data_IF_543159090737
#
_entry.id   IF_543159090737
#
_cell.length_a   1.000
_cell.length_b   1.000
_cell.length_c   1.000
_cell.angle_alpha   90.00
_cell.angle_beta   90.00
_cell.angle_gamma   90.00
#
_symmetry.space_group_name_H-M   'P 1'
#
loop_
_entity.id
_entity.type
_entity.pdbx_description
1 polymer ?
#
# COMPACT_ATOMS: atom_id res chain seq x y z
N UNK A 1 55.06 -8.94 2.67
CA UNK A 1 55.16 -9.16 0.56
C UNK A 1 54.42 -8.05 0.52
N UNK A 2 54.31 -7.25 -0.18
CA UNK A 2 53.70 -5.97 -0.48
C UNK A 2 52.08 -6.57 -0.97
N UNK A 3 50.85 -6.26 -0.94
CA UNK A 3 49.64 -6.88 -0.78
C UNK A 3 49.59 -7.26 -2.21
N UNK A 4 49.96 -8.95 -2.52
CA UNK A 4 48.70 -9.41 -3.14
C UNK A 4 47.45 -9.28 -3.54
N UNK A 5 47.06 -8.97 -4.63
CA UNK A 5 45.62 -8.59 -4.58
C UNK A 5 44.95 -9.94 -5.08
N UNK A 6 43.72 -10.28 -3.93
CA UNK A 6 43.03 -11.51 -4.31
C UNK A 6 42.05 -11.92 -5.22
N UNK A 7 42.85 -12.35 -6.26
CA UNK A 7 42.34 -12.43 -7.95
C UNK A 7 41.61 -13.49 -7.92
N UNK A 8 40.07 -13.54 -8.29
CA UNK A 8 39.60 -14.50 -8.71
C UNK A 8 40.16 -14.99 -10.14
N UNK A 9 39.49 -16.54 -10.00
CA UNK A 9 39.70 -16.67 -11.52
C UNK A 9 38.43 -17.55 -11.70
N UNK A 10 37.75 -17.03 -12.78
CA UNK A 10 36.30 -17.45 -13.37
C UNK A 10 36.90 -18.36 -14.35
N UNK A 11 37.86 -18.68 -15.09
CA UNK A 11 38.53 -19.31 -15.95
C UNK A 11 38.54 -20.90 -15.55
N UNK A 12 38.40 -21.01 -14.57
CA UNK A 12 38.15 -22.51 -13.60
C UNK A 12 36.87 -23.41 -13.47
N UNK A 13 36.22 -22.40 -13.47
CA UNK A 13 34.84 -22.52 -13.76
C UNK A 13 34.05 -22.54 -15.27
N UNK A 14 34.12 -21.73 -16.02
CA UNK A 14 33.95 -21.62 -17.35
C UNK A 14 35.01 -21.72 -18.29
N UNK A 15 35.65 -22.64 -17.69
CA UNK A 15 36.71 -22.78 -19.45
C UNK A 15 37.31 -22.06 -20.04
N UNK A 16 36.59 -21.12 -20.22
CA UNK A 16 37.01 -19.12 -20.92
C UNK A 16 37.62 -18.48 -20.36
N UNK A 17 38.39 -17.47 -21.18
CA UNK A 17 39.07 -16.77 -20.55
C UNK A 17 38.36 -15.37 -20.46
N UNK A 18 38.84 -15.13 -19.28
CA UNK A 18 38.11 -13.15 -18.40
C UNK A 18 39.05 -12.40 -18.24
N UNK A 19 38.20 -11.29 -18.23
CA UNK A 19 38.74 -9.99 -17.61
C UNK A 19 38.65 -9.69 -16.41
N UNK A 20 38.87 -9.64 -15.12
CA UNK A 20 38.46 -9.38 -13.97
C UNK A 20 39.05 -7.69 -13.56
N UNK A 21 38.47 -6.96 -13.29
CA UNK A 21 38.38 -5.44 -13.06
C UNK A 21 38.49 -5.55 -11.22
N UNK A 22 39.06 -5.05 -10.67
CA UNK A 22 39.56 -4.53 -9.75
C UNK A 22 38.64 -3.16 -8.96
N UNK A 23 37.79 -3.74 -8.25
CA UNK A 23 37.07 -2.18 -7.92
C UNK A 23 38.02 -1.41 -7.19
N UNK A 24 37.82 0.00 -6.80
CA UNK A 24 38.41 1.00 -6.11
C UNK A 24 37.57 1.51 -4.98
N UNK A 25 38.51 2.05 -3.86
CA UNK A 25 37.86 2.64 -2.76
C UNK A 25 36.76 1.78 -2.38
N UNK A 26 36.85 0.58 -1.92
CA UNK A 26 35.95 0.09 -0.86
C UNK A 26 34.44 -0.01 -1.45
N UNK A 27 33.85 -0.02 -2.76
CA UNK A 27 32.84 0.05 -3.52
C UNK A 27 32.61 -1.49 -3.55
N UNK A 28 32.11 -2.05 -2.52
CA UNK A 28 31.63 -3.79 -2.37
C UNK A 28 30.83 -4.89 -3.43
N UNK A 29 30.43 -3.75 -4.67
CA UNK A 29 29.08 -4.26 -5.24
C UNK A 29 30.43 -5.07 -6.12
N UNK A 30 29.69 -6.34 -6.33
CA UNK A 30 30.60 -7.29 -7.12
C UNK A 30 29.17 -7.04 -8.67
N UNK A 31 29.91 -7.34 -9.90
CA UNK A 31 29.22 -7.52 -10.86
C UNK A 31 29.80 -8.02 -11.63
N UNK A 32 29.18 -9.72 -12.22
CA UNK A 32 29.57 -10.62 -13.15
C UNK A 32 28.88 -10.16 -15.05
N UNK A 33 29.38 -9.81 -15.64
CA UNK A 33 29.04 -9.83 -17.12
C UNK A 33 29.51 -10.85 -17.87
N UNK A 34 28.60 -11.78 -18.34
CA UNK A 34 28.52 -13.31 -18.78
C UNK A 34 27.81 -12.64 -20.45
N UNK A 35 28.01 -11.93 -20.78
CA UNK A 35 27.89 -12.01 -22.26
C UNK A 35 29.86 -11.33 -22.51
N UNK A 36 30.12 -10.54 -22.02
CA UNK A 36 31.45 -10.01 -22.25
C UNK A 36 32.44 -10.36 -21.88
N UNK A 37 32.51 -11.40 -21.06
CA UNK A 37 33.27 -12.34 -19.80
C UNK A 37 34.33 -11.10 -18.93
N UNK A 38 33.48 -10.38 -18.71
CA UNK A 38 33.61 -8.90 -17.34
C UNK A 38 33.47 -9.79 -16.12
N UNK A 39 34.64 -9.76 -15.07
CA UNK A 39 34.53 -9.71 -13.46
C UNK A 39 34.67 -8.39 -12.40
N UNK A 40 33.93 -7.78 -12.25
CA UNK A 40 34.31 -6.38 -11.30
C UNK A 40 34.00 -6.61 -10.02
N UNK A 41 35.30 -6.93 -9.37
CA UNK A 41 34.93 -7.23 -7.65
C UNK A 41 36.27 -6.60 -7.30
N UNK A 42 35.97 -6.79 -5.83
CA UNK A 42 36.69 -5.65 -4.11
C UNK A 42 38.00 -7.15 -4.61
N UNK A 43 39.25 -6.66 -4.47
CA UNK A 43 40.64 -7.11 -4.90
C UNK A 43 41.13 -7.17 -3.11
N UNK A 44 40.74 -6.62 -2.36
CA UNK A 44 41.66 -6.34 -0.79
C UNK A 44 41.08 -7.60 0.19
N UNK A 45 41.49 -8.22 0.87
CA UNK A 45 41.99 -9.65 1.61
C UNK A 45 41.60 -9.23 3.18
N UNK A 46 41.13 -8.12 3.29
CA UNK A 46 40.45 -7.78 4.94
C UNK A 46 39.64 -5.90 4.85
N UNK A 47 38.48 -6.02 5.86
CA UNK A 47 38.02 -4.80 5.33
C UNK A 47 38.70 -3.80 6.64
N UNK A 48 39.34 -2.96 6.25
CA UNK A 48 39.99 -1.77 7.85
C UNK A 48 39.29 -1.90 8.65
N UNK A 49 37.84 -1.83 8.64
CA UNK A 49 36.66 -1.91 9.96
C UNK A 49 36.68 -2.75 10.89
N UNK A 50 36.48 -4.14 10.38
CA UNK A 50 36.36 -5.27 11.20
C UNK A 50 37.38 -5.97 11.40
N UNK A 51 38.55 -6.06 10.21
CA UNK A 51 39.38 -7.72 10.06
C UNK A 51 38.59 -8.38 8.96
N UNK A 52 37.27 -8.50 8.91
CA UNK A 52 36.84 -9.39 8.09
C UNK A 52 37.05 -9.73 6.42
N UNK A 53 37.23 -10.59 5.64
CA UNK A 53 37.67 -10.53 4.44
C UNK A 53 35.86 -11.03 3.64
N UNK A 54 35.09 -9.84 3.59
CA UNK A 54 34.43 -9.68 3.23
C UNK A 54 34.15 -9.51 1.55
N UNK A 55 35.33 -9.36 1.18
CA UNK A 55 35.83 -8.97 -0.52
C UNK A 55 35.55 -11.07 -1.19
N UNK A 56 36.20 -11.39 -0.27
CA UNK A 56 36.37 -13.30 -0.63
C UNK A 56 34.60 -13.72 -0.82
N UNK A 57 33.76 -12.98 0.42
CA UNK A 57 32.42 -13.86 -0.37
C UNK A 57 31.67 -13.26 -1.20
N UNK A 58 32.06 -11.87 -1.77
CA UNK A 58 31.82 -11.32 -3.21
C UNK A 58 32.09 -11.95 -4.25
N UNK A 59 33.84 -11.90 -4.37
CA UNK A 59 34.03 -13.03 -5.23
C UNK A 59 33.91 -14.27 -5.30
N UNK A 60 33.48 -15.14 -4.52
CA UNK A 60 32.90 -16.28 -4.55
C UNK A 60 31.50 -16.61 -4.89
N UNK A 61 30.10 -15.39 -4.30
CA UNK A 61 29.49 -15.22 -5.35
C UNK A 61 29.49 -14.74 -6.74
N UNK A 62 29.99 -13.44 -7.25
CA UNK A 62 30.55 -13.41 -8.50
C UNK A 62 30.58 -14.55 -9.77
N UNK A 63 31.80 -15.71 -8.62
CA UNK A 63 32.30 -16.97 -9.03
C UNK A 63 30.60 -17.89 -9.66
N UNK A 64 29.64 -17.99 -8.71
CA UNK A 64 28.89 -18.27 -8.84
C UNK A 64 27.55 -17.87 -10.23
N UNK A 65 27.64 -16.53 -10.21
CA UNK A 65 27.21 -15.87 -11.16
C UNK A 65 27.69 -16.31 -12.82
N UNK A 66 28.96 -16.14 -12.50
CA UNK A 66 30.34 -17.08 -13.66
C UNK A 66 29.74 -18.11 -14.66
N UNK A 67 29.37 -19.20 -13.42
CA UNK A 67 29.41 -20.73 -13.82
C UNK A 67 27.79 -20.92 -14.17
N UNK A 68 26.81 -19.88 -13.47
CA UNK A 68 25.56 -20.74 -13.56
C UNK A 68 24.75 -19.54 -13.83
N UNK A 69 24.93 -18.10 -13.82
CA UNK A 69 23.72 -17.35 -14.45
C UNK A 69 24.06 -17.24 -16.43
N UNK A 70 23.29 -16.87 -16.60
CA UNK A 70 23.09 -16.53 -18.72
C UNK A 70 24.11 -16.09 -18.20
N UNK A 71 23.99 -15.95 -20.21
CA UNK A 71 24.76 -14.78 -20.83
C UNK A 71 24.15 -13.44 -20.89
N UNK A 72 22.58 -13.49 -21.12
CA UNK A 72 21.62 -12.55 -20.73
C UNK A 72 21.06 -12.86 -20.28
N UNK A 73 19.95 -11.74 -19.55
CA UNK A 73 18.73 -11.64 -18.63
C UNK A 73 17.71 -12.11 -19.77
N UNK A 74 17.80 -11.92 -21.35
CA UNK A 74 17.01 -11.95 -21.64
C UNK A 74 15.80 -10.84 -22.16
N UNK A 75 14.81 -10.99 -23.24
CA UNK A 75 14.04 -10.04 -23.00
C UNK A 75 12.93 -9.65 -21.98
N UNK A 76 13.37 -8.89 -21.63
CA UNK A 76 11.97 -8.90 -20.08
C UNK A 76 10.71 -8.60 -20.71
N UNK A 77 9.65 -9.24 -20.21
CA UNK A 77 8.18 -9.08 -20.82
C UNK A 77 7.97 -7.49 -20.11
N UNK A 78 6.73 -6.77 -21.21
CA UNK A 78 6.41 -6.20 -20.28
C UNK A 78 6.13 -5.74 -19.06
N UNK A 79 6.16 -4.96 -18.18
CA UNK A 79 6.20 -5.23 -16.66
C UNK A 79 6.63 -5.77 -15.48
N UNK A 80 7.60 -6.46 -16.34
CA UNK A 80 8.96 -7.29 -15.54
C UNK A 80 9.89 -6.12 -15.18
N UNK A 81 10.07 -6.06 -13.73
CA UNK A 81 11.22 -5.09 -13.40
C UNK A 81 12.69 -5.62 -13.31
N UNK A 82 14.00 -5.17 -14.17
CA UNK A 82 15.07 -6.12 -13.86
C UNK A 82 15.57 -6.06 -12.55
N UNK A 83 15.16 -5.27 -11.42
CA UNK A 83 15.42 -5.35 -9.90
C UNK A 83 14.98 -6.79 -9.41
N UNK A 84 13.52 -7.18 -9.76
CA UNK A 84 12.68 -8.12 -9.73
C UNK A 84 13.86 -9.95 -10.13
N UNK A 85 14.13 -9.66 -11.17
CA UNK A 85 15.23 -10.47 -11.86
C UNK A 85 16.80 -11.03 -10.92
N UNK A 86 17.12 -9.32 -10.95
CA UNK A 86 18.63 -9.75 -10.47
C UNK A 86 18.36 -10.25 -8.77
N UNK A 87 17.32 -9.77 -8.35
CA UNK A 87 17.12 -10.27 -6.56
C UNK A 87 16.93 -11.28 -6.54
N UNK A 88 16.23 -12.30 -7.34
CA UNK A 88 15.69 -13.40 -7.12
C UNK A 88 17.00 -14.61 -8.02
N UNK A 89 17.73 -14.03 -9.14
CA UNK A 89 18.87 -14.65 -9.22
C UNK A 89 19.87 -14.15 -8.16
N UNK A 90 19.83 -13.52 -7.81
CA UNK A 90 21.15 -13.27 -6.29
C UNK A 90 20.14 -14.78 -5.44
N UNK A 91 19.52 -14.61 -5.11
CA UNK A 91 18.54 -15.96 -4.28
C UNK A 91 19.08 -17.43 -5.12
N UNK A 92 18.80 -17.25 -6.36
CA UNK A 92 19.33 -18.55 -6.94
C UNK A 92 21.18 -19.16 -6.45
N UNK A 93 21.54 -18.28 -6.63
CA UNK A 93 23.25 -17.82 -7.05
C UNK A 93 23.86 -18.22 -5.47
N UNK A 94 23.16 -17.71 -4.37
CA UNK A 94 23.25 -18.59 -3.08
C UNK A 94 22.81 -19.57 -3.28
N UNK A 95 21.39 -20.06 -3.20
CA UNK A 95 21.33 -21.26 -3.00
C UNK A 95 22.15 -22.29 -4.09
N UNK A 96 22.58 -22.22 -4.85
CA UNK A 96 23.40 -23.02 -5.85
C UNK A 96 24.85 -22.97 -5.17
N UNK A 97 25.66 -22.21 -4.38
CA UNK A 97 26.75 -22.28 -3.38
C UNK A 97 26.25 -22.76 -2.70
N UNK A 98 25.52 -22.94 -1.42
CA UNK A 98 25.42 -24.10 -0.81
C UNK A 98 25.04 -25.32 -0.77
N UNK A 99 24.35 -25.44 -2.27
CA UNK A 99 24.42 -27.24 -2.28
C UNK A 99 25.40 -28.06 -2.86
N UNK A 100 26.09 -26.82 -3.78
CA UNK A 100 27.46 -27.22 -4.02
C UNK A 100 28.84 -27.35 -3.27
N UNK A 101 28.12 -27.24 -1.80
CA UNK A 101 29.62 -27.53 -0.63
C UNK A 101 30.65 -25.87 -0.44
N UNK A 102 29.73 -24.81 -1.37
CA UNK A 102 30.32 -23.86 -1.60
C UNK A 102 29.72 -22.44 -0.88
N UNK A 103 29.12 -22.44 0.38
CA UNK A 103 28.69 -21.37 1.29
C UNK A 103 29.27 -19.90 1.78
N UNK A 104 28.53 -19.27 1.34
CA UNK A 104 28.95 -18.06 1.88
C UNK A 104 28.84 -17.94 3.24
N UNK A 105 29.49 -18.07 4.02
CA UNK A 105 29.55 -18.15 5.45
C UNK A 105 30.05 -17.29 6.23
N UNK A 106 30.82 -16.47 5.41
CA UNK A 106 31.03 -15.34 6.41
C UNK A 106 30.14 -14.28 5.86
N UNK A 107 30.27 -13.02 6.15
CA UNK A 107 29.25 -12.15 5.67
C UNK A 107 30.23 -11.00 4.87
N UNK A 108 29.10 -10.23 3.91
CA UNK A 108 29.78 -9.87 2.40
C UNK A 108 30.15 -8.21 3.03
N UNK A 109 29.42 -7.83 3.87
CA UNK A 109 29.95 -6.60 4.71
C UNK A 109 29.47 -6.30 5.78
N UNK A 110 30.24 -5.27 6.73
CA UNK A 110 30.02 -5.12 7.88
C UNK A 110 28.47 -5.47 8.26
N UNK A 111 28.51 -5.70 9.57
CA UNK A 111 26.87 -6.59 10.34
C UNK A 111 26.89 -5.13 10.45
N UNK A 112 27.20 -4.25 11.08
CA UNK A 112 26.95 -2.71 11.60
C UNK A 112 26.50 -1.83 10.59
N UNK A 113 27.02 -1.95 9.34
CA UNK A 113 26.81 -1.17 8.05
C UNK A 113 25.53 -1.63 7.99
N UNK A 114 25.39 -2.93 7.96
CA UNK A 114 24.09 -3.59 7.26
C UNK A 114 23.01 -3.31 8.26
N UNK A 115 23.14 -3.35 9.61
CA UNK A 115 22.41 -2.62 10.79
C UNK A 115 21.75 -1.25 10.47
N UNK A 116 22.62 -0.55 10.35
CA UNK A 116 22.39 0.56 9.83
C UNK A 116 21.35 0.94 8.87
N UNK A 117 22.03 0.72 7.70
CA UNK A 117 21.36 0.56 5.93
C UNK A 117 19.85 -0.57 6.49
N UNK A 118 19.79 -1.16 7.51
CA UNK A 118 18.44 -1.84 7.51
C UNK A 118 17.34 -0.77 8.53
N UNK A 119 17.88 -0.63 9.94
CA UNK A 119 17.23 0.68 10.55
C UNK A 119 16.86 1.72 9.46
N UNK A 120 17.69 2.32 8.63
CA UNK A 120 17.21 3.46 7.39
C UNK A 120 16.70 3.08 6.89
N UNK A 121 16.06 1.78 6.34
CA UNK A 121 15.15 1.23 5.51
C UNK A 121 13.54 1.32 6.32
N UNK A 122 13.88 0.87 7.47
CA UNK A 122 12.68 0.33 8.01
C UNK A 122 12.08 1.48 8.27
N UNK A 123 12.52 2.90 8.73
CA UNK A 123 12.27 3.78 8.86
C UNK A 123 11.59 4.76 7.51
N UNK A 124 12.32 5.01 6.66
CA UNK A 124 12.40 5.71 5.60
C UNK A 124 11.93 5.68 4.30
N UNK A 125 12.18 3.97 4.18
CA UNK A 125 12.00 3.71 2.62
C UNK A 125 10.96 2.75 2.37
N UNK A 126 10.15 2.72 1.32
CA UNK A 126 9.18 1.74 0.71
C UNK A 126 9.34 0.50 0.73
N UNK A 127 7.93 0.13 1.31
CA UNK A 127 8.33 -1.61 1.01
C UNK A 127 9.03 -2.79 -0.28
N UNK A 128 9.20 -1.90 -1.11
CA UNK A 128 9.65 -2.41 -2.09
C UNK A 128 11.74 -2.67 -2.27
N UNK A 129 12.06 -1.92 -1.83
CA UNK A 129 13.26 -1.68 -1.31
C UNK A 129 13.70 -2.66 -0.10
N UNK A 130 13.16 -2.90 0.83
CA UNK A 130 12.70 -3.63 2.30
C UNK A 130 13.10 -5.47 1.46
N UNK A 131 11.97 -5.38 0.77
CA UNK A 131 11.95 -6.49 -0.18
C UNK A 131 13.05 -6.99 -0.71
N UNK A 132 13.76 -6.07 -1.84
CA UNK A 132 14.64 -6.01 -2.33
C UNK A 132 16.09 -6.67 -1.59
N UNK A 133 15.66 -5.55 -0.32
CA UNK A 133 17.37 -6.03 0.76
C UNK A 133 17.15 -7.09 1.27
N UNK A 134 15.77 -7.72 1.67
CA UNK A 134 15.54 -8.79 2.54
C UNK A 134 15.74 -9.96 1.49
N UNK A 135 15.69 -10.02 0.28
CA UNK A 135 15.91 -11.13 -0.63
C UNK A 135 17.45 -11.65 -0.87
N UNK A 136 18.15 -10.20 -1.30
CA UNK A 136 19.66 -10.28 -0.96
C UNK A 136 20.28 -11.18 -0.25
N UNK A 137 19.76 -10.47 1.19
CA UNK A 137 20.58 -10.57 2.24
C UNK A 137 20.47 -12.15 2.96
N UNK A 138 19.41 -12.90 2.36
CA UNK A 138 18.75 -13.64 3.06
C UNK A 138 19.45 -15.35 1.84
N UNK A 139 20.15 -16.13 2.64
CA UNK A 139 20.23 -17.32 2.06
C UNK A 139 20.78 -18.70 3.26
N UNK A 140 21.04 -19.75 2.73
CA UNK A 140 21.62 -20.79 3.78
C UNK A 140 22.48 -20.97 4.16
N UNK A 141 23.44 -21.36 5.01
CA UNK A 141 24.70 -21.57 5.73
C UNK A 141 24.86 -22.88 6.67
N UNK A 142 25.99 -23.45 6.25
CA UNK A 142 25.80 -24.98 7.34
C UNK A 142 25.71 -24.96 8.81
N UNK A 143 25.40 -25.76 9.60
CA UNK A 143 24.49 -25.47 10.87
C UNK A 143 25.56 -26.47 11.74
N UNK A 144 26.63 -25.87 12.24
CA UNK A 144 27.47 -26.44 12.60
C UNK A 144 27.96 -26.77 14.41
N UNK A 145 26.69 -26.80 14.60
CA UNK A 145 26.43 -26.74 16.36
C UNK A 145 26.66 -28.60 16.24
N UNK A 146 27.60 -29.45 16.95
CA UNK A 146 28.16 -30.22 16.92
C UNK A 146 27.42 -31.51 17.49
N UNK A 147 26.27 -31.42 17.73
CA UNK A 147 25.33 -32.36 18.39
C UNK A 147 23.84 -32.67 17.98
N UNK A 148 23.74 -32.27 16.70
CA UNK A 148 22.58 -32.58 16.08
C UNK A 148 23.15 -33.62 14.77
N UNK A 149 21.89 -34.53 14.78
CA UNK A 149 22.38 -36.42 13.77
C UNK A 149 21.80 -36.00 12.40
N UNK A 150 20.85 -34.59 11.76
CA UNK A 150 21.07 -34.46 11.22
C UNK A 150 21.58 -33.12 10.65
N UNK A 151 21.73 -33.13 9.20
CA UNK A 151 22.23 -31.70 8.33
C UNK A 151 21.44 -30.44 8.13
N UNK A 152 21.39 -29.61 9.47
CA UNK A 152 20.85 -28.68 9.93
C UNK A 152 21.50 -27.32 9.16
N UNK A 153 20.54 -26.17 8.69
CA UNK A 153 21.29 -25.48 7.92
C UNK A 153 20.67 -24.03 9.09
N UNK A 154 21.66 -22.93 8.98
CA UNK A 154 20.84 -21.46 9.52
C UNK A 154 20.76 -20.84 8.51
N UNK A 155 20.54 -19.87 9.22
CA UNK A 155 20.38 -18.16 7.59
C UNK A 155 22.01 -17.73 8.04
N UNK A 156 22.33 -16.85 7.26
CA UNK A 156 23.44 -16.53 7.04
C UNK A 156 23.21 -15.19 8.61
N UNK A 157 25.01 -14.32 8.92
CA UNK A 157 24.41 -13.72 9.64
C UNK A 157 23.68 -12.04 9.25
N UNK A 158 24.00 -11.77 7.82
CA UNK A 158 23.54 -10.95 7.33
C UNK A 158 21.98 -10.82 7.73
N UNK A 159 21.32 -11.76 7.45
CA UNK A 159 19.89 -12.22 7.26
C UNK A 159 19.48 -11.84 8.81
N UNK A 160 20.32 -12.64 10.14
CA UNK A 160 20.51 -12.32 11.20
C UNK A 160 19.83 -10.83 11.70
N UNK A 161 21.25 -10.29 11.53
CA UNK A 161 21.23 -8.98 11.84
C UNK A 161 20.00 -8.05 11.02
N UNK A 162 19.79 -8.42 9.80
CA UNK A 162 18.49 -7.82 9.12
C UNK A 162 17.01 -8.06 9.83
N UNK A 163 16.95 -9.36 10.65
CA UNK A 163 15.76 -9.82 10.44
C UNK A 163 15.47 -9.32 11.88
N UNK A 164 16.64 -8.90 13.10
CA UNK A 164 16.56 -8.43 14.57
C UNK A 164 16.14 -7.01 14.01
N UNK A 165 16.65 -5.93 13.14
CA UNK A 165 16.55 -5.07 12.93
C UNK A 165 15.41 -4.69 12.63
N UNK A 166 14.87 -5.22 11.85
CA UNK A 166 13.23 -5.48 11.42
C UNK A 166 12.73 -5.47 12.98
N UNK A 167 12.97 -6.82 14.15
CA UNK A 167 11.70 -7.06 14.92
C UNK A 167 11.55 -6.00 15.80
N UNK A 168 13.03 -4.87 15.74
CA UNK A 168 12.90 -4.17 17.10
C UNK A 168 11.50 -3.07 16.79
N UNK A 169 11.03 -2.62 15.55
CA UNK A 169 10.40 -2.13 15.22
C UNK A 169 8.76 -2.31 15.85
N UNK A 170 8.66 -3.43 15.76
CA UNK A 170 7.53 -4.26 16.50
C UNK A 170 7.59 -3.61 17.64
N UNK A 171 8.27 -3.69 18.38
CA UNK A 171 8.27 -3.11 20.20
C UNK A 171 8.69 -1.73 20.02
N UNK A 172 8.77 -0.58 19.19
CA UNK A 172 8.95 0.60 18.91
C UNK A 172 7.20 1.38 19.08
N UNK A 173 7.13 1.62 20.29
CA UNK A 173 5.88 2.51 20.39
C UNK A 173 5.64 3.88 19.70
N UNK A 174 6.72 4.25 18.79
CA UNK A 174 5.89 5.67 18.27
C UNK A 174 5.72 5.48 17.27
N UNK A 175 6.28 4.22 16.71
CA UNK A 175 6.09 3.69 15.08
C UNK A 175 4.37 3.63 14.74
N UNK A 176 3.79 4.14 14.00
CA UNK A 176 2.28 3.42 13.38
C UNK A 176 2.39 1.92 13.57
N UNK A 177 0.83 1.54 14.08
CA UNK A 177 0.80 -0.08 13.66
C UNK A 177 0.65 -0.45 12.33
N UNK A 178 0.15 1.19 11.28
CA UNK A 178 -0.08 0.64 9.84
C UNK A 178 1.77 0.49 9.05
N UNK A 179 2.79 0.95 9.87
CA UNK A 179 3.90 0.93 9.48
C UNK A 179 4.60 -0.33 9.97
N UNK A 180 4.24 -0.87 10.76
CA UNK A 180 4.54 -2.02 11.84
C UNK A 180 3.86 -3.36 10.58
N UNK A 181 2.65 -2.78 9.82
CA UNK A 181 2.18 -4.38 9.15
C UNK A 181 2.56 -4.16 7.92
N UNK A 182 2.82 -2.81 7.20
CA UNK A 182 4.18 -3.19 5.87
C UNK A 182 5.33 -4.12 6.19
N UNK A 183 5.92 -3.45 7.07
CA UNK A 183 6.98 -4.49 7.58
C UNK A 183 7.03 -6.23 7.79
N UNK A 184 6.08 -6.21 8.30
CA UNK A 184 5.59 -7.51 8.19
C UNK A 184 5.19 -8.40 6.86
N UNK A 185 4.26 -7.24 5.79
CA UNK A 185 4.23 -8.00 4.66
C UNK A 185 5.20 -8.11 3.73
N UNK A 186 6.29 -7.20 4.21
CA UNK A 186 7.22 -7.42 3.21
C UNK A 186 8.30 -8.88 3.33
N UNK A 187 8.41 -8.55 4.98
CA UNK A 187 9.01 -10.13 5.97
C UNK A 187 8.41 -11.45 5.06
N UNK A 188 7.42 -11.60 5.38
CA UNK A 188 6.20 -12.40 4.41
C UNK A 188 6.46 -12.62 2.69
N UNK A 189 6.59 -11.76 2.03
CA UNK A 189 7.32 -11.18 0.84
C UNK A 189 8.87 -12.52 0.45
N UNK A 190 9.39 -11.49 1.57
CA UNK A 190 10.91 -11.94 1.47
C UNK A 190 10.66 -13.66 1.45
N UNK A 191 10.14 -14.01 2.19
CA UNK A 191 10.36 -15.64 3.20
C UNK A 191 9.54 -15.90 2.21
N UNK A 192 8.15 -16.20 1.33
CA UNK A 192 7.58 -16.96 0.06
C UNK A 192 8.35 -16.89 -0.73
N UNK A 193 9.54 -15.69 -1.52
CA UNK A 193 10.03 -15.68 -2.58
C UNK A 193 11.18 -16.38 -2.70
N UNK A 194 11.79 -16.33 -1.47
CA UNK A 194 13.28 -16.90 -0.91
C UNK A 194 12.65 -18.82 -1.06
N UNK A 195 11.35 -19.26 -0.40
CA UNK A 195 11.45 -19.93 -0.65
C UNK A 195 10.37 -20.85 -1.90
N UNK A 196 10.20 -20.17 -2.61
CA UNK A 196 9.54 -20.41 -4.40
C UNK A 196 10.40 -20.57 -5.02
N UNK A 197 11.63 -19.83 -5.00
CA UNK A 197 13.30 -19.79 -5.74
C UNK A 197 14.26 -21.07 -5.79
N UNK A 198 14.00 -21.49 -3.94
CA UNK A 198 15.06 -22.45 -3.12
C UNK A 198 14.29 -23.32 -3.17
N UNK A 199 13.07 -24.05 -3.41
CA UNK A 199 12.36 -24.86 -3.26
C UNK A 199 12.51 -25.64 -4.48
N UNK A 200 12.98 -27.34 -4.43
CA UNK A 200 13.22 -27.99 -5.78
C UNK A 200 13.01 -29.31 -5.38
N UNK A 201 12.86 -30.03 -6.51
CA UNK A 201 12.95 -31.76 -6.34
C UNK A 201 13.88 -32.24 -5.88
N UNK A 202 14.41 -33.43 -5.37
CA UNK A 202 15.55 -33.97 -4.61
C UNK A 202 16.52 -33.78 -6.36
N UNK A 203 17.54 -33.60 -6.20
CA UNK A 203 18.71 -33.66 -7.39
C UNK A 203 18.42 -33.11 -8.74
N UNK A 204 17.58 -32.14 -8.67
CA UNK A 204 17.25 -30.86 -9.56
C UNK A 204 17.92 -30.04 -9.20
N UNK A 205 18.52 -29.02 -10.00
CA UNK A 205 19.08 -28.11 -10.07
C UNK A 205 17.84 -26.73 -10.55
N UNK A 206 18.07 -25.74 -9.61
CA UNK A 206 17.43 -24.53 -10.04
C UNK A 206 17.79 -24.17 -11.60
N UNK A 207 16.68 -24.15 -12.17
CA UNK A 207 16.59 -23.07 -13.39
C UNK A 207 16.83 -21.74 -13.34
N UNK A 208 17.51 -20.37 -13.93
CA UNK A 208 16.98 -19.71 -14.51
C UNK A 208 15.76 -18.64 -14.75
N UNK A 209 14.94 -19.69 -15.70
CA UNK A 209 13.87 -20.18 -15.61
C UNK A 209 12.49 -19.87 -14.80
N UNK A 210 13.16 -20.10 -14.06
CA UNK A 210 12.42 -20.50 -12.51
C UNK A 210 12.25 -18.76 -11.59
N UNK A 211 13.26 -18.47 -11.92
CA UNK A 211 14.08 -16.86 -11.50
C UNK A 211 13.25 -15.74 -12.67
N UNK A 212 13.03 -16.22 -13.72
CA UNK A 212 12.28 -15.61 -15.33
C UNK A 212 10.43 -15.50 -14.41
N UNK A 213 10.24 -16.82 -14.13
CA UNK A 213 8.43 -16.80 -13.61
C UNK A 213 8.03 -16.27 -12.76
N UNK A 214 8.83 -15.99 -11.33
CA UNK A 214 8.62 -15.63 -10.17
C UNK A 214 9.32 -14.31 -10.86
N UNK A 215 10.20 -13.91 -11.14
CA UNK A 215 10.38 -12.31 -11.16
C UNK A 215 8.69 -11.68 -11.92
N UNK A 216 8.17 -12.03 -12.21
CA UNK A 216 6.82 -10.93 -13.09
C UNK A 216 5.76 -10.94 -11.79
N UNK A 217 5.41 -11.96 -10.78
CA UNK A 217 4.50 -11.73 -10.20
C UNK A 217 5.50 -10.77 -8.99
N UNK A 218 6.57 -10.92 -8.74
CA UNK A 218 7.34 -10.01 -7.46
C UNK A 218 7.28 -8.43 -8.05
N UNK A 219 7.77 -8.22 -9.68
CA UNK A 219 7.49 -6.73 -10.17
C UNK A 219 5.98 -6.13 -9.61
N UNK A 220 5.01 -6.88 -10.23
CA UNK A 220 3.92 -6.47 -9.48
C UNK A 220 3.89 -5.76 -7.94
N UNK A 221 4.17 -6.65 -7.34
CA UNK A 221 4.03 -6.47 -6.00
C UNK A 221 5.12 -5.02 -5.41
N UNK A 222 6.61 -5.29 -5.71
CA UNK A 222 7.14 -4.28 -6.34
C UNK A 222 6.87 -2.64 -6.38
N UNK A 223 5.88 -2.88 -7.60
CA UNK A 223 5.48 -1.48 -8.34
C UNK A 223 3.93 -0.91 -7.73
N UNK A 224 3.48 -1.68 -6.48
CA UNK A 224 2.41 -1.18 -5.95
C UNK A 224 3.42 -0.36 -4.39
N UNK A 225 4.35 -0.91 -4.10
CA UNK A 225 4.92 0.02 -3.24
C UNK A 225 6.48 0.40 -3.41
N UNK A 226 6.57 1.09 -4.48
CA UNK A 226 7.69 2.15 -4.75
C UNK A 226 7.86 3.27 -3.98
N UNK A 227 6.63 4.18 -3.29
CA UNK A 227 6.43 5.12 -2.75
C UNK A 227 7.47 4.76 -2.04
N UNK A 228 8.00 5.86 -0.67
CA UNK A 228 8.72 6.45 0.32
C UNK A 228 7.57 6.23 1.47
N UNK A 229 7.07 5.98 2.46
CA UNK A 229 6.24 6.31 3.97
C UNK A 229 6.50 7.66 3.93
N UNK A 230 5.26 8.20 3.96
CA UNK A 230 5.03 9.63 4.69
C UNK A 230 4.95 9.37 6.22
N UNK A 231 5.68 10.70 6.65
CA UNK A 231 6.16 10.73 8.33
C UNK A 231 4.90 10.40 8.78
N UNK A 232 3.88 10.44 8.92
CA UNK A 232 2.56 10.31 9.58
C UNK A 232 1.86 8.45 9.25
N UNK A 233 2.52 7.87 8.07
CA UNK A 233 2.41 6.96 8.06
C UNK A 233 3.39 5.67 9.14
N UNK A 234 4.65 6.70 9.27
CA UNK A 234 5.24 5.93 10.21
C UNK A 234 5.60 6.39 11.69
N UNK A 235 5.37 7.43 12.01
CA UNK A 235 5.20 7.89 13.40
C UNK A 235 4.11 7.98 14.04
N UNK A 236 3.70 7.91 15.38
CA UNK A 236 2.20 8.21 15.92
C UNK A 236 2.48 9.99 16.51
N UNK A 237 1.03 10.20 15.86
CA UNK A 237 1.32 11.74 16.37
C UNK A 237 2.12 12.49 17.72
N UNK A 238 2.49 12.98 17.78
CA UNK A 238 2.85 13.65 19.36
C UNK A 238 2.27 13.96 19.78
N UNK A 239 1.79 13.81 21.40
CA UNK A 239 1.05 13.90 21.76
C UNK A 239 1.10 15.58 22.58
N UNK A 240 -0.18 16.59 22.30
CA UNK A 240 0.13 17.89 21.81
C UNK A 240 0.28 18.40 23.69
N UNK A 241 1.48 18.79 24.07
CA UNK A 241 1.27 19.10 24.98
C UNK A 241 0.51 19.89 25.96
N UNK A 242 -0.46 19.35 26.72
CA UNK A 242 -1.22 20.09 27.55
C UNK A 242 -1.76 21.49 27.12
N UNK A 243 -2.39 22.08 26.57
CA UNK A 243 -2.33 23.51 27.07
C UNK A 243 -3.03 23.79 28.25
N UNK A 244 -1.87 24.22 29.58
CA UNK A 244 -2.50 24.19 30.86
C UNK A 244 -3.28 25.60 31.09
N UNK A 245 -4.33 25.67 31.17
CA UNK A 245 -5.60 27.10 31.08
C UNK A 245 -4.43 28.06 31.86
N UNK A 246 -4.03 28.69 31.43
CA UNK A 246 -3.51 30.30 31.90
C UNK A 246 -4.79 30.83 32.20
N UNK A 247 -5.52 31.09 33.66
CA UNK A 247 -5.97 31.88 34.33
C UNK A 247 -5.90 33.37 33.90
N UNK A 248 -6.31 33.96 32.48
CA UNK A 248 -6.64 35.33 32.49
C UNK A 248 -7.98 35.50 31.58
N UNK A 249 -8.44 36.29 32.70
CA UNK A 249 -9.78 36.91 32.36
C UNK A 249 -10.20 37.83 31.46
N UNK A 250 -11.15 37.30 30.50
CA UNK A 250 -11.54 37.98 29.19
C UNK A 250 -12.50 37.30 28.16
N UNK A 251 -13.54 38.07 28.28
CA UNK A 251 -14.73 37.65 28.11
C UNK A 251 -14.64 37.55 26.24
N UNK A 252 -15.17 36.34 25.87
CA UNK A 252 -15.24 35.97 24.73
C UNK A 252 -15.99 34.41 23.60
N UNK A 253 -17.11 34.66 23.77
CA UNK A 253 -17.91 33.29 23.46
C UNK A 253 -17.77 32.51 22.20
N UNK A 254 -17.05 31.42 21.94
CA UNK A 254 -16.93 30.25 21.26
C UNK A 254 -17.37 29.16 22.27
N UNK A 255 -18.67 28.68 22.47
CA UNK A 255 -19.02 27.25 22.72
C UNK A 255 -19.01 26.77 21.34
N UNK A 256 -17.61 25.82 21.19
CA UNK A 256 -17.60 24.93 20.43
C UNK A 256 -17.82 23.49 21.05
N UNK A 257 -19.09 23.27 21.20
CA UNK A 257 -19.25 21.84 22.08
C UNK A 257 -18.42 20.58 21.65
N UNK A 258 -17.56 20.16 22.66
CA UNK A 258 -16.86 19.39 23.23
C UNK A 258 -17.79 18.25 23.25
N UNK A 259 -18.75 18.00 22.72
CA UNK A 259 -19.42 16.31 22.51
C UNK A 259 -19.12 15.61 22.36
N UNK A 260 -18.25 14.39 22.57
CA UNK A 260 -17.71 12.69 22.46
C UNK A 260 -16.61 12.43 22.21
N UNK A 261 -16.00 11.96 23.09
CA UNK A 261 -14.99 11.68 23.36
C UNK A 261 -14.39 10.93 22.26
N UNK A 262 -13.21 11.26 21.04
CA UNK A 262 -12.88 10.43 20.32
C UNK A 262 -12.16 11.26 18.93
N UNK A 263 -11.68 12.43 19.13
CA UNK A 263 -11.19 12.83 17.89
C UNK A 263 -12.23 13.47 16.39
N UNK A 264 -11.72 13.99 15.60
CA UNK A 264 -12.76 14.46 14.21
C UNK A 264 -12.99 12.85 13.45
N UNK A 265 -14.01 12.90 13.08
CA UNK A 265 -14.20 11.57 12.01
C UNK A 265 -13.81 11.48 10.73
N UNK A 266 -12.49 12.61 10.66
CA UNK A 266 -11.50 12.05 9.96
C UNK A 266 -10.76 11.07 10.61
N UNK A 267 -10.21 11.54 11.83
CA UNK A 267 -9.26 10.89 12.66
C UNK A 267 -9.74 9.34 12.81
N UNK A 268 -10.96 9.30 13.25
CA UNK A 268 -11.91 8.11 13.69
C UNK A 268 -11.66 7.02 12.19
N UNK A 269 -11.87 7.72 11.06
CA UNK A 269 -12.03 7.15 9.70
C UNK A 269 -10.39 6.74 9.63
N UNK A 270 -9.33 7.15 9.91
CA UNK A 270 -8.02 6.65 9.67
C UNK A 270 -7.67 5.85 10.53
N UNK A 271 -8.08 5.89 12.23
CA UNK A 271 -7.83 5.01 13.21
C UNK A 271 -8.59 3.52 12.86
N UNK A 272 -10.11 3.73 11.99
CA UNK A 272 -10.55 2.29 11.91
C UNK A 272 -9.70 1.35 10.66
N UNK A 273 -9.56 2.50 9.47
CA UNK A 273 -9.19 1.99 8.13
C UNK A 273 -7.12 1.01 8.92
N UNK A 274 -6.56 1.67 9.80
CA UNK A 274 -5.41 1.09 10.81
C UNK A 274 -5.74 -0.19 11.34
N UNK A 275 -6.82 -0.25 11.83
CA UNK A 275 -7.47 -1.72 12.36
C UNK A 275 -7.66 -2.87 11.51
N UNK A 276 -8.36 -2.31 10.34
CA UNK A 276 -8.91 -3.55 8.75
C UNK A 276 -7.29 -3.99 8.57
N UNK A 277 -6.21 -2.70 8.45
CA UNK A 277 -5.00 -3.49 7.96
C UNK A 277 -4.80 -4.20 8.90
N UNK A 278 -5.33 -4.67 9.92
CA UNK A 278 -4.44 -5.49 10.88
C UNK A 278 -5.53 -7.02 10.82
N UNK A 279 -6.35 -7.18 10.59
CA UNK A 279 -7.78 -8.05 10.07
C UNK A 279 -7.38 -8.35 8.66
N UNK A 280 -6.52 -8.02 8.02
CA UNK A 280 -5.94 -7.97 6.38
C UNK A 280 -5.51 -9.73 6.21
N UNK A 281 -5.52 -10.44 5.20
CA UNK A 281 -4.72 -11.29 4.60
C UNK A 281 -2.94 -10.78 4.14
N UNK A 282 -2.27 -11.28 3.95
CA UNK A 282 -0.73 -10.91 3.65
C UNK A 282 -0.45 -11.47 2.42
N UNK A 283 -1.26 -12.15 1.65
CA UNK A 283 -1.52 -12.41 -0.13
C UNK A 283 -1.67 -10.62 -0.37
N UNK A 284 -1.63 -10.96 -1.75
CA UNK A 284 -1.79 -9.62 -2.76
C UNK A 284 -3.04 -10.64 -3.01
N UNK A 285 -4.18 -9.36 -3.49
CA UNK A 285 -5.43 -9.55 -4.07
C UNK A 285 -5.48 -8.98 -5.42
N UNK A 286 -6.65 -8.85 -6.21
CA UNK A 286 -6.95 -7.91 -7.26
C UNK A 286 -8.56 -7.36 -7.02
N UNK A 287 -8.62 -5.72 -7.39
CA UNK A 287 -9.93 -5.69 -7.90
C UNK A 287 -11.10 -6.26 -9.06
N UNK A 288 -11.96 -6.43 -8.73
CA UNK A 288 -13.03 -6.62 -9.74
C UNK A 288 -13.50 -5.97 -11.06
N UNK A 289 -13.60 -6.17 -11.95
CA UNK A 289 -14.07 -5.17 -13.01
C UNK A 289 -15.53 -4.55 -12.61
N UNK A 290 -15.37 -2.99 -12.56
CA UNK A 290 -16.39 -2.01 -11.66
C UNK A 290 -17.14 -1.52 -13.08
N UNK A 291 -18.62 -1.50 -13.26
CA UNK A 291 -19.88 -1.08 -14.18
C UNK A 291 -20.01 -0.06 -13.81
N UNK A 292 -20.59 1.03 -13.85
CA UNK A 292 -21.54 2.29 -13.93
C UNK A 292 -22.49 2.29 -14.26
N UNK A 293 -23.60 2.44 -13.65
CA UNK A 293 -25.06 2.39 -13.96
C UNK A 293 -25.70 4.16 -13.56
N UNK A 294 -26.63 4.66 -14.83
CA UNK A 294 -27.23 5.33 -14.37
C UNK A 294 -28.96 4.99 -14.09
N UNK A 295 -29.11 4.40 -13.22
CA UNK A 295 -30.77 3.88 -13.79
C UNK A 295 -31.52 5.01 -13.73
N UNK A 296 -33.22 5.31 -14.37
CA UNK A 296 -33.79 6.11 -14.15
C UNK A 296 -34.38 6.21 -12.65
N UNK A 297 -34.76 7.56 -12.49
CA UNK A 297 -34.65 7.68 -10.83
C UNK A 297 -35.90 8.24 -11.29
N UNK A 298 -37.05 7.61 -11.15
CA UNK A 298 -38.59 7.89 -11.44
C UNK A 298 -39.03 8.11 -10.25
N UNK A 299 -38.75 8.11 -8.82
CA UNK A 299 -39.42 8.56 -8.10
C UNK A 299 -39.11 10.33 -7.16
N UNK A 300 -39.87 11.30 -7.74
CA UNK A 300 -39.49 12.49 -7.58
C UNK A 300 -39.95 13.43 -6.27
N UNK A 301 -39.20 13.78 -5.50
CA UNK A 301 -39.12 14.75 -4.31
C UNK A 301 -38.86 15.83 -4.19
N UNK A 302 -38.53 16.10 -5.43
CA UNK A 302 -38.26 18.11 -5.21
C UNK A 302 -39.69 18.89 -4.61
N UNK A 303 -40.79 18.61 -4.77
CA UNK A 303 -42.17 18.66 -3.88
C UNK A 303 -41.92 18.61 -2.74
N UNK A 304 -41.26 18.03 -1.96
CA UNK A 304 -41.07 17.36 -0.42
C UNK A 304 -39.69 17.76 -0.09
N UNK A 305 -38.76 17.98 -0.59
CA UNK A 305 -37.82 18.83 0.23
C UNK A 305 -37.35 20.36 0.38
N UNK A 306 -36.68 20.72 1.33
CA UNK A 306 -37.36 21.85 1.93
C UNK A 306 -35.89 22.55 1.14
N UNK A 307 -36.29 23.65 0.68
CA UNK A 307 -35.33 24.15 0.33
C UNK A 307 -34.81 24.03 -1.55
N UNK A 308 -35.52 22.89 -1.88
CA UNK A 308 -34.57 22.56 -3.24
C UNK A 308 -35.33 23.34 -4.52
N UNK A 309 -36.41 24.34 -4.33
CA UNK A 309 -36.42 25.34 -5.31
C UNK A 309 -36.10 26.97 -3.97
N UNK A 310 -35.52 27.07 -3.19
CA UNK A 310 -35.09 27.91 -2.63
C UNK A 310 -34.21 29.27 -3.42
N UNK A 311 -35.04 30.32 -4.12
CA UNK A 311 -34.52 31.43 -4.72
C UNK A 311 -34.42 32.76 -3.51
N UNK A 312 -33.11 33.29 -3.99
CA UNK A 312 -33.08 34.52 -2.81
C UNK A 312 -33.59 35.52 -3.78
N UNK A 313 -33.98 36.75 -2.80
CA UNK A 313 -34.43 38.23 -3.90
C UNK A 313 -32.37 38.62 -4.62
N UNK A 314 -32.40 39.53 -5.37
CA UNK A 314 -31.32 39.63 -6.16
C UNK A 314 -31.43 40.90 -7.10
N UNK A 315 -30.81 41.84 -6.71
CA UNK A 315 -30.06 42.95 -8.07
C UNK A 315 -29.84 42.88 -9.18
N UNK A 316 -29.58 41.70 -9.46
CA UNK A 316 -29.68 41.34 -10.92
C UNK A 316 -29.97 39.82 -11.48
N UNK A 317 -30.45 39.60 -12.71
CA UNK A 317 -30.89 38.91 -13.29
C UNK A 317 -32.14 38.92 -14.31
N UNK A 318 -32.39 38.01 -15.22
CA UNK A 318 -33.25 37.67 -16.06
C UNK A 318 -35.30 38.01 -15.56
N UNK A 319 -35.20 37.42 -14.96
CA UNK A 319 -36.77 36.94 -14.61
C UNK A 319 -36.78 37.63 -13.26
N UNK A 320 -38.04 38.60 -13.33
CA UNK A 320 -38.08 39.44 -11.91
C UNK A 320 -39.42 38.89 -11.48
N UNK A 321 -38.86 38.22 -10.38
CA UNK A 321 -40.14 37.52 -9.06
C UNK A 321 -40.18 38.30 -7.86
N UNK A 322 -39.42 39.03 -7.46
CA UNK A 322 -39.70 39.71 -6.26
C UNK A 322 -39.96 41.55 -6.65
N UNK A 323 -40.84 41.32 -7.77
CA UNK A 323 -41.20 42.63 -7.77
C UNK A 323 -41.59 44.21 -6.67
N UNK A 324 -42.34 43.36 -5.46
CA UNK A 324 -42.46 44.11 -4.80
C UNK A 324 -41.31 44.87 -3.49
N UNK A 325 -40.18 43.94 -3.79
CA UNK A 325 -39.42 44.58 -3.82
C UNK A 325 -38.43 45.70 -4.03
N UNK A 326 -38.88 46.28 -5.07
CA UNK A 326 -37.84 47.16 -5.84
C UNK A 326 -38.34 48.70 -5.18
N UNK A 327 -39.11 49.47 -4.35
CA UNK A 327 -39.11 50.42 -3.52
C UNK A 327 -38.48 50.42 -2.62
N UNK A 328 -38.07 49.10 -2.00
CA UNK A 328 -37.35 48.44 -0.87
C UNK A 328 -35.89 48.48 -1.14
N UNK A 329 -35.13 47.58 -1.64
CA UNK A 329 -34.04 47.28 -1.76
C UNK A 329 -33.58 47.03 -3.50
N UNK A 330 -34.59 47.21 -4.30
CA UNK A 330 -33.97 47.09 -5.79
C UNK A 330 -33.90 45.58 -6.14
N UNK A 331 -33.71 44.55 -5.24
CA UNK A 331 -33.79 43.30 -4.97
C UNK A 331 -34.80 42.26 -5.64
N UNK A 332 -34.85 42.87 -7.45
CA UNK A 332 -36.33 42.42 -7.72
C UNK A 332 -36.61 40.59 -8.48
N UNK A 333 -34.70 40.73 -8.99
CA UNK A 333 -34.93 38.88 -9.66
C UNK A 333 -34.87 38.20 -8.55
N UNK A 334 -34.90 36.72 -9.27
CA UNK A 334 -34.42 35.35 -8.22
C UNK A 334 -33.12 34.97 -8.58
N UNK A 335 -32.17 34.77 -7.20
CA UNK A 335 -31.34 33.98 -7.71
C UNK A 335 -31.30 32.81 -7.01
N UNK A 336 -30.90 31.40 -7.49
CA UNK A 336 -30.92 30.14 -6.97
C UNK A 336 -30.10 30.03 -5.62
N UNK A 337 -30.32 30.02 -4.66
CA UNK A 337 -29.66 29.63 -3.47
C UNK A 337 -28.73 28.35 -3.82
N UNK A 338 -27.65 28.51 -3.16
CA UNK A 338 -26.87 27.53 -3.22
C UNK A 338 -27.23 26.33 -1.87
N UNK A 339 -27.06 24.97 -2.00
CA UNK A 339 -27.78 24.13 -1.13
C UNK A 339 -26.78 23.30 -0.50
N UNK A 340 -26.91 23.01 0.58
CA UNK A 340 -25.75 21.76 1.14
C UNK A 340 -26.07 20.55 -0.04
N UNK A 341 -24.80 20.21 0.08
CA UNK A 341 -25.06 18.68 -0.96
C UNK A 341 -23.65 17.71 -1.05
N UNK A 342 -22.75 17.45 -1.37
CA UNK A 342 -22.04 16.42 -1.71
C UNK A 342 -22.47 15.24 -2.58
N UNK A 343 -21.19 14.31 -2.10
CA UNK A 343 -21.49 12.81 -2.60
C UNK A 343 -21.45 11.61 -1.46
N UNK A 344 -22.90 10.90 -1.40
CA UNK A 344 -22.33 9.71 -0.41
C UNK A 344 -22.29 8.31 -1.81
N UNK A 345 -21.40 7.42 -0.89
CA UNK A 345 -21.20 6.56 -2.03
C UNK A 345 -21.52 5.07 -0.37
N UNK A 346 -22.06 4.75 -0.96
CA UNK A 346 -23.26 3.72 0.54
C UNK A 346 -22.66 2.18 -0.70
N UNK A 347 -21.97 1.72 0.19
CA UNK A 347 -21.98 -0.20 0.41
C UNK A 347 -22.85 -0.44 0.72
N UNK A 348 -23.40 -1.72 -0.53
CA UNK A 348 -24.63 -2.41 -0.20
C UNK A 348 -24.55 -3.84 -0.45
N UNK A 349 -23.36 -4.28 0.03
CA UNK A 349 -22.71 -5.24 0.83
C UNK A 349 -24.31 -6.19 1.58
N UNK A 350 -24.05 -7.37 2.10
CA UNK A 350 -25.28 -8.47 2.70
C UNK A 350 -25.35 -8.13 3.85
N UNK A 351 -24.22 -6.92 4.26
CA UNK A 351 -24.07 -6.54 5.67
C UNK A 351 -24.63 -5.29 5.99
N UNK A 352 -24.98 -4.69 4.94
CA UNK A 352 -25.58 -3.26 4.56
C UNK A 352 -27.00 -3.15 4.82
N UNK A 353 -27.94 -2.49 5.40
CA UNK A 353 -29.22 -2.34 4.98
C UNK A 353 -29.59 -0.79 4.73
N UNK A 354 -30.32 -0.60 3.96
CA UNK A 354 -31.14 0.74 3.70
C UNK A 354 -32.43 0.24 3.05
N UNK A 355 -33.07 1.56 2.93
CA UNK A 355 -34.70 1.54 2.11
C UNK A 355 -34.81 2.75 1.39
N UNK A 356 -35.99 3.22 0.56
CA UNK A 356 -36.41 4.48 0.27
C UNK A 356 -36.57 5.40 1.10
N UNK A 357 -36.98 5.29 2.42
CA UNK A 357 -36.74 6.29 3.36
C UNK A 357 -35.98 6.95 3.94
N UNK A 358 -34.55 6.22 4.27
CA UNK A 358 -33.32 6.62 4.59
C UNK A 358 -32.78 7.58 3.56
N UNK A 359 -32.99 6.93 2.53
CA UNK A 359 -32.33 7.53 1.08
C UNK A 359 -33.56 9.14 1.10
N UNK A 360 -34.57 8.88 1.36
CA UNK A 360 -35.59 10.43 1.04
C UNK A 360 -35.22 11.68 2.21
N UNK A 361 -34.51 10.44 3.87
CA UNK A 361 -34.64 11.59 5.05
C UNK A 361 -32.94 11.81 4.95
N UNK A 362 -31.92 11.33 4.21
CA UNK A 362 -30.92 11.79 3.65
C UNK A 362 -31.17 13.03 2.70
N UNK A 363 -31.69 12.88 1.89
CA UNK A 363 -32.19 14.09 1.05
C UNK A 363 -32.75 15.20 1.64
N UNK A 364 -33.67 14.99 2.74
CA UNK A 364 -34.42 15.73 3.01
C UNK A 364 -33.29 17.03 3.82
N UNK A 365 -32.32 16.22 4.22
CA UNK A 365 -31.25 17.17 5.39
C UNK A 365 -30.13 17.55 4.31
N UNK A 366 -30.15 17.11 3.16
CA UNK A 366 -29.01 17.61 2.05
C UNK A 366 -30.14 17.37 0.54
N UNK A 367 -30.44 18.27 0.09
CA UNK A 367 -31.13 18.82 -0.69
C UNK A 367 -30.33 18.61 -2.17
N UNK A 368 -29.03 19.36 -1.83
CA UNK A 368 -28.19 18.89 -3.30
C UNK A 368 -27.73 17.39 -3.45
N UNK A 369 -27.55 16.36 -2.71
CA UNK A 369 -27.01 15.31 -2.71
C UNK A 369 -26.83 14.46 -3.67
N UNK A 370 -25.61 13.73 -3.81
CA UNK A 370 -25.82 12.72 -5.30
C UNK A 370 -25.29 11.32 -4.20
N UNK A 371 -26.45 10.14 -4.58
CA UNK A 371 -25.70 8.77 -3.72
C UNK A 371 -25.96 8.22 -4.59
N UNK A 372 -25.00 7.53 -4.69
CA UNK A 372 -24.70 5.95 -5.38
C UNK A 372 -24.73 4.77 -4.49
N UNK A 373 -24.47 3.87 -5.01
CA UNK A 373 -24.54 2.37 -4.57
C UNK A 373 -23.32 1.44 -4.80
N UNK A 374 -22.76 0.86 -4.27
CA UNK A 374 -21.81 -0.38 -4.70
C UNK A 374 -21.88 -1.28 -4.27
N UNK A 375 -21.91 -2.97 -5.26
CA UNK A 375 -21.77 -4.26 -4.80
C UNK A 375 -20.73 -4.60 -6.08
N UNK A 376 -20.99 -6.23 -5.63
CA UNK A 376 -20.29 -7.37 -6.39
C UNK A 376 -20.69 -8.51 -6.11
N UNK A 377 -19.92 -9.09 -7.19
CA UNK A 377 -20.33 -10.78 -7.06
C UNK A 377 -19.20 -11.54 -7.85
N UNK A 378 -18.02 -12.54 -7.46
CA UNK A 378 -17.56 -13.15 -8.12
C UNK A 378 -15.89 -12.34 -8.82
N UNK A 379 -15.94 -11.76 -9.91
CA UNK A 379 -15.34 -10.99 -10.53
C UNK A 379 -15.39 -9.80 -11.20
N UNK A 380 -16.96 -9.25 -11.02
CA UNK A 380 -17.14 -8.06 -11.34
C UNK A 380 -17.86 -7.48 -10.27
N UNK A 381 -18.03 -5.69 -10.36
CA UNK A 381 -18.77 -5.26 -9.40
C UNK A 381 -19.49 -3.86 -10.06
N UNK A 382 -20.74 -3.46 -9.63
CA UNK A 382 -21.31 -2.41 -10.19
C UNK A 382 -21.77 -1.07 -9.39
N UNK A 383 -21.87 -0.17 -9.73
CA UNK A 383 -21.74 1.42 -9.18
C UNK A 383 -22.88 1.89 -9.45
N UNK A 384 -24.34 1.91 -8.81
CA UNK A 384 -25.43 2.71 -9.32
C UNK A 384 -25.63 4.45 -8.77
N UNK A 385 -25.49 5.36 -9.49
CA UNK A 385 -26.43 6.27 -8.68
C UNK A 385 -28.03 6.24 -8.64
N UNK A 386 -28.28 6.03 -7.46
CA UNK A 386 -29.56 6.16 -6.73
C UNK A 386 -30.17 6.91 -6.53
N UNK A 387 -29.78 8.16 -6.39
CA UNK A 387 -30.15 9.27 -6.61
C UNK A 387 -29.60 10.60 -6.64
N UNK A 388 -30.48 11.81 -7.41
CA UNK A 388 -29.24 13.01 -7.75
C UNK A 388 -30.31 13.71 -8.22
N UNK A 389 -30.51 15.55 -7.73
CA UNK A 389 -31.27 16.21 -8.44
C UNK A 389 -32.50 16.45 -8.22
N UNK A 390 -32.39 15.90 -6.29
CA UNK A 390 -34.28 15.74 -5.72
C UNK A 390 -34.98 14.49 -6.49
N UNK A 391 -34.63 13.51 -7.42
CA UNK A 391 -35.15 12.16 -7.63
C UNK A 391 -34.18 11.14 -6.93
N UNK A 392 -34.57 10.03 -6.92
CA UNK A 392 -34.32 8.73 -6.42
C UNK A 392 -35.18 7.62 -7.40
N UNK A 393 -33.94 6.59 -7.48
CA UNK A 393 -34.94 4.82 -7.78
C UNK A 393 -35.91 4.57 -7.23
N UNK A 394 -36.80 3.91 -7.52
CA UNK A 394 -37.81 2.91 -6.93
C UNK A 394 -37.29 1.98 -5.67
N UNK A 395 -38.37 1.68 -4.58
CA UNK A 395 -38.15 0.45 -3.70
C UNK A 395 -37.47 -0.94 -4.23
N UNK A 396 -38.66 -1.26 -5.36
CA UNK A 396 -38.44 -2.15 -5.77
C UNK A 396 -36.71 -1.91 -6.70
N UNK A 397 -36.39 -0.92 -7.20
CA UNK A 397 -35.07 -0.50 -7.86
C UNK A 397 -33.78 -1.21 -6.89
N UNK A 398 -33.98 -0.48 -5.55
CA UNK A 398 -33.34 -0.94 -4.16
C UNK A 398 -33.18 -2.59 -3.80
N UNK A 399 -34.50 -3.06 -3.92
CA UNK A 399 -34.40 -4.45 -3.56
C UNK A 399 -33.46 -5.54 -4.02
N UNK A 400 -33.47 -4.80 -5.86
CA UNK A 400 -33.43 -6.22 -6.50
C UNK A 400 -32.16 -6.22 -7.09
N UNK A 401 -30.88 -4.64 -7.06
CA UNK A 401 -29.91 -4.25 -6.24
C UNK A 401 -28.89 -4.11 -6.01
N UNK A 402 -29.35 -4.19 -4.09
CA UNK A 402 -29.01 -4.17 -2.70
C UNK A 402 -28.42 -5.22 -2.64
N UNK A 403 -27.50 -5.62 -1.42
CA UNK A 403 -26.74 -7.19 -1.09
C UNK A 403 -25.72 -7.90 -1.61
N UNK A 404 -24.96 -8.99 -1.77
CA UNK A 404 -24.25 -9.44 -2.28
C UNK A 404 -22.63 -9.28 -1.48
N UNK A 405 -21.51 -9.67 -2.08
CA UNK A 405 -20.54 -8.76 -1.59
C UNK A 405 -19.58 -7.89 -2.09
N UNK A 406 -18.43 -7.26 -1.47
CA UNK A 406 -18.04 -6.19 -2.54
C UNK A 406 -16.58 -7.60 -3.29
N UNK A 407 -16.71 -6.36 -4.35
CA UNK A 407 -15.04 -6.87 -4.90
C UNK A 407 -14.61 -5.81 -5.67
N UNK A 408 -15.25 -4.48 -5.60
CA UNK A 408 -14.83 -3.28 -6.16
C UNK A 408 -14.61 -2.30 -5.35
N UNK A 409 -13.92 -2.28 -3.72
CA UNK A 409 -14.28 -0.88 -2.92
C UNK A 409 -13.48 0.29 -3.40
N UNK A 410 -12.22 -0.17 -4.21
CA UNK A 410 -11.20 0.78 -4.82
C UNK A 410 -11.43 1.35 -5.74
N UNK A 411 -12.47 1.24 -6.88
CA UNK A 411 -12.26 1.09 -8.13
C UNK A 411 -14.01 2.12 -7.69
N UNK A 412 -14.32 2.17 -7.05
CA UNK A 412 -16.02 2.82 -6.06
C UNK A 412 -15.71 4.16 -5.76
N UNK A 413 -14.42 3.92 -4.45
CA UNK A 413 -13.86 5.11 -3.79
C UNK A 413 -12.92 6.32 -4.83
N UNK A 414 -12.71 5.36 -6.06
CA UNK A 414 -11.90 6.06 -6.96
C UNK A 414 -12.84 6.90 -7.64
N UNK A 415 -13.91 6.43 -8.51
CA UNK A 415 -15.13 6.97 -8.85
C UNK A 415 -15.70 7.97 -7.78
N UNK A 416 -15.91 7.92 -6.06
CA UNK A 416 -16.18 8.57 -5.37
C UNK A 416 -15.14 9.91 -5.28
N UNK A 417 -13.76 9.89 -5.39
CA UNK A 417 -12.62 10.68 -5.25
C UNK A 417 -12.87 11.88 -6.48
N UNK A 418 -13.64 11.81 -7.61
CA UNK A 418 -13.89 12.37 -8.57
C UNK A 418 -14.56 13.64 -8.86
N UNK A 419 -15.61 13.09 -7.41
CA UNK A 419 -17.09 14.04 -7.42
C UNK A 419 -16.51 15.27 -6.49
N UNK A 420 -17.46 16.07 -6.63
CA UNK A 420 -17.23 16.93 -5.93
C UNK A 420 -17.09 17.16 -4.38
N UNK A 421 -15.91 18.43 -3.79
CA UNK A 421 -15.80 18.06 -2.77
C UNK A 421 -17.06 17.99 -1.64
N UNK A 422 -16.49 17.23 -0.19
CA UNK A 422 -17.77 16.52 0.28
C UNK A 422 -18.07 15.00 -0.15
N UNK A 423 -17.44 14.06 0.88
CA UNK A 423 -17.52 12.65 0.10
C UNK A 423 -17.28 11.60 1.03
N UNK A 424 -18.50 11.36 1.03
CA UNK A 424 -18.91 10.53 2.30
C UNK A 424 -18.98 9.11 1.61
N UNK A 425 -18.18 8.13 2.46
CA UNK A 425 -18.45 6.71 2.33
C UNK A 425 -18.76 5.71 3.22
N UNK A 426 -20.18 5.76 2.80
CA UNK A 426 -20.90 4.36 4.31
C UNK A 426 -20.94 2.97 4.08
N UNK A 427 -19.83 2.48 4.59
CA UNK A 427 -19.51 1.38 4.99
C UNK A 427 -18.99 0.62 6.62
N UNK A 428 -19.29 -0.71 6.80
CA UNK A 428 -18.76 -1.35 7.09
C UNK A 428 -17.39 -1.85 7.51
N UNK A 429 -16.83 -1.61 6.11
CA UNK A 429 -15.17 -1.79 5.93
C UNK A 429 -14.68 -2.81 6.17
N UNK A 430 -15.67 -3.30 5.26
CA UNK A 430 -15.50 -4.97 4.83
C UNK A 430 -14.78 -4.78 3.09
N UNK A 431 -13.84 -4.44 3.13
CA UNK A 431 -12.95 -4.38 1.83
C UNK A 431 -12.79 -5.54 1.12
N UNK A 432 -12.87 -6.14 0.33
CA UNK A 432 -13.21 -7.49 -0.47
C UNK A 432 -12.08 -7.26 -2.39
N UNK A 433 -11.59 -7.85 -2.36
CA UNK A 433 -11.10 -7.78 -3.77
C UNK A 433 -11.81 -9.43 -4.97
N UNK A 434 -11.62 -9.62 -5.81
CA UNK A 434 -12.23 -10.40 -6.81
C UNK A 434 -11.34 -11.86 -6.61
N UNK A 435 -10.02 -11.53 -6.96
CA UNK A 435 -8.70 -12.48 -7.26
C UNK A 435 -7.73 -12.72 -6.57
N UNK A 436 -7.59 -13.76 -6.24
CA UNK A 436 -6.08 -13.67 -5.27
C UNK A 436 -6.36 -13.95 -3.63
N UNK A 437 -5.98 -13.16 -3.24
CA UNK A 437 -5.84 -13.13 -1.71
C UNK A 437 -7.03 -11.95 -1.48
N UNK A 438 -8.17 -12.60 -1.46
CA UNK A 438 -9.52 -11.06 -1.76
C UNK A 438 -9.77 -10.68 -0.14
N UNK A 439 -8.94 -10.51 0.66
CA UNK A 439 -8.48 -9.81 1.81
C UNK A 439 -7.26 -9.21 1.76
N UNK A 440 -6.34 -9.12 1.12
CA UNK A 440 -4.71 -8.88 0.98
C UNK A 440 -4.60 -7.61 1.28
N UNK A 441 -3.11 -7.59 2.03
CA UNK A 441 -3.05 -6.28 2.42
C UNK A 441 -3.04 -5.20 1.42
N UNK A 442 -2.71 -5.33 -0.20
CA UNK A 442 -2.35 -4.50 -1.04
C UNK A 442 -4.08 -4.08 -1.53
N UNK A 443 -4.91 -4.67 -1.49
CA UNK A 443 -6.27 -4.05 -1.41
C UNK A 443 -6.62 -2.95 -0.39
N UNK A 444 -6.01 -3.33 1.11
CA UNK A 444 -6.76 -2.04 2.04
C UNK A 444 -5.75 -1.01 2.17
N UNK A 445 -4.25 -1.36 1.58
CA UNK A 445 -3.32 -0.25 1.66
C UNK A 445 -4.06 0.64 0.48
N UNK A 446 -4.35 0.42 -0.94
CA UNK A 446 -5.04 0.88 -2.06
C UNK A 446 -6.06 2.17 -1.58
N UNK A 447 -7.18 1.29 -0.45
CA UNK A 447 -8.55 1.76 -0.19
C UNK A 447 -8.02 2.93 1.11
N UNK A 448 -7.02 2.82 1.87
CA UNK A 448 -6.18 3.67 2.86
C UNK A 448 -5.41 4.69 1.97
N UNK A 449 -5.29 5.17 0.93
CA UNK A 449 -4.60 5.55 0.07
C UNK A 449 -5.68 6.65 -0.85
N UNK A 450 -6.41 6.19 -1.22
CA UNK A 450 -7.75 6.65 -2.09
C UNK A 450 -8.29 7.39 -1.06
N UNK A 451 -8.92 6.83 0.03
CA UNK A 451 -9.08 7.56 1.41
C UNK A 451 -8.97 8.77 1.91
N UNK A 452 -7.30 8.99 1.64
CA UNK A 452 -6.04 9.93 2.54
C UNK A 452 -6.53 10.66 0.94
N UNK A 453 -6.31 10.79 0.09
CA UNK A 453 -6.05 11.47 -0.97
C UNK A 453 -7.30 12.29 -1.20
N UNK A 454 -8.52 11.69 -1.64
CA UNK A 454 -9.56 12.04 -1.67
C UNK A 454 -10.78 13.20 -0.29
N UNK A 455 -9.80 13.13 0.65
CA UNK A 455 -10.41 13.22 2.40
C UNK A 455 -11.45 12.80 2.46
N UNK A 456 -11.66 11.43 1.87
CA UNK A 456 -13.17 10.80 2.06
C UNK A 456 -13.72 10.82 3.61
N UNK A 457 -14.68 10.67 4.21
CA UNK A 457 -14.97 10.85 5.57
C UNK A 457 -15.26 9.00 5.20
N UNK A 458 -15.58 8.10 6.38
CA UNK A 458 -16.13 6.66 6.30
C UNK A 458 -17.48 7.23 7.49
N UNK A 459 -18.32 6.40 7.33
CA UNK A 459 -19.48 6.63 8.27
C UNK A 459 -20.14 5.24 8.81
N UNK A 460 -20.37 4.76 9.51
CA UNK A 460 -20.83 3.12 9.48
C UNK A 460 -21.92 2.63 9.00
N UNK A 461 -22.94 3.55 9.04
CA UNK A 461 -24.32 3.06 8.46
C UNK A 461 -24.95 4.72 8.34
N UNK A 462 -25.96 4.27 7.94
CA UNK A 462 -26.89 5.21 7.26
C UNK A 462 -27.32 6.31 8.70
N UNK A 463 -27.77 5.93 9.78
CA UNK A 463 -27.71 6.69 10.50
C UNK A 463 -26.72 7.57 11.01
N UNK A 464 -25.49 7.26 11.36
CA UNK A 464 -24.53 7.92 10.92
C UNK A 464 -24.20 9.05 10.28
N UNK A 465 -24.85 9.24 9.16
CA UNK A 465 -25.34 9.88 7.86
C UNK A 465 -26.15 11.07 8.27
N UNK A 466 -27.34 10.48 8.85
CA UNK A 466 -28.39 11.55 9.63
C UNK A 466 -28.27 12.27 10.46
N UNK A 467 -27.36 12.03 11.40
CA UNK A 467 -26.65 12.47 12.84
C UNK A 467 -25.10 13.63 12.11
N UNK A 468 -24.44 13.08 11.35
CA UNK A 468 -23.33 14.08 10.90
C UNK A 468 -23.59 14.69 9.67
N UNK A 469 -24.37 14.01 8.61
CA UNK A 469 -24.32 14.74 7.11
C UNK A 469 -24.58 16.55 7.34
N UNK A 470 -25.29 16.65 8.21
CA UNK A 470 -25.19 18.39 8.18
C UNK A 470 -24.15 18.93 8.53
N UNK A 471 -23.87 18.46 9.96
CA UNK A 471 -22.22 19.04 10.94
C UNK A 471 -21.11 19.14 9.08
N UNK A 472 -20.63 18.18 8.75
CA UNK A 472 -19.85 17.99 7.69
C UNK A 472 -20.33 19.13 6.47
N UNK A 473 -21.62 19.60 6.36
CA UNK A 473 -21.59 20.52 5.57
C UNK A 473 -21.79 22.04 5.53
N UNK A 474 -21.99 22.19 6.73
CA UNK A 474 -22.12 23.39 7.77
C UNK A 474 -20.27 23.86 7.65
#
# INVERSE_FOLDING_TARGET
>A
MPNSKAYPYPEIVTGEKWEVIGTVNNSPEGVTDNLNRQMTVPLDRECEECGINHSRMIRRHELGHAKWSPKTMGKLKPGVRAEAVHVLEEVRINHLLYENKLPLSEPSKCLDMIQQKTNKLVYESGIAEIILMGLASKWKVPDNYANRRHATYKYNDEWVVMSSAINMIYSDDTVTEYRKNQIQYAEKVINMYHQNITNHGYGQTISYRKVQKYAEPLSAILDMFRDAPTQDEVYKPKPTPNIVPSMDEGEGDSEESNELGGGSLEQRTRNDLSEMLYRSTQGTGQWGEMFTHQPPLTVNLQGRLKGGRAYRPADFGYNPKYINRYCIDKKIFKQKMTQLGGTILIDASGSMSFNGEDILEIMQLLPAVTIAMYNGTGHTGDLRIIAKNGKRVSEKYLDEHSGYGNVVDGPALEWLGTQPAKRIWVSDMHVFGAHGDTAGFNLMADVNKTVRKYNIINLKNIEEVKEHGLKLNM
#
